data_IF_352649881141
#
_entry.id   IF_352649881141
#
_cell.length_a   1.000
_cell.length_b   1.000
_cell.length_c   1.000
_cell.angle_alpha   90.00
_cell.angle_beta   90.00
_cell.angle_gamma   90.00
#
_symmetry.space_group_name_H-M   'P 1'
#
loop_
_entity.id
_entity.type
_entity.pdbx_description
1 polymer ?
#
# COMPACT_ATOMS: atom_id res chain seq x y z
N UNK A 1 7.27 7.31 9.85
CA UNK A 1 5.69 8.15 9.50
C UNK A 1 5.30 7.39 8.85
N UNK A 2 4.16 7.10 8.35
CA UNK A 2 3.38 6.53 8.35
C UNK A 2 2.69 6.75 6.57
N UNK A 3 2.92 6.37 5.24
CA UNK A 3 2.63 6.16 4.41
C UNK A 3 1.79 5.23 4.04
N UNK A 4 0.71 5.93 3.46
CA UNK A 4 -0.39 5.05 2.55
C UNK A 4 -0.64 5.35 1.17
N UNK A 5 -0.08 4.52 0.08
CA UNK A 5 -0.30 4.64 -0.91
C UNK A 5 -1.83 3.82 -1.56
N UNK A 6 -2.87 4.50 -2.55
CA UNK A 6 -3.63 3.61 -2.86
C UNK A 6 -3.91 4.04 -4.56
N UNK A 7 -3.97 2.54 -4.81
CA UNK A 7 -4.08 2.22 -6.58
C UNK A 7 -5.71 2.25 -6.56
N UNK A 8 -6.15 3.03 -7.41
CA UNK A 8 -7.45 2.65 -7.81
C UNK A 8 -7.35 1.66 -9.27
N UNK A 9 -8.38 0.68 -9.06
CA UNK A 9 -8.41 -0.60 -10.08
C UNK A 9 -9.73 0.16 -10.79
N UNK A 10 -9.29 -0.35 -12.04
CA UNK A 10 -10.60 0.19 -12.70
C UNK A 10 -11.40 -0.69 -13.58
N UNK A 11 -11.45 -2.48 -14.03
CA UNK A 11 -11.72 -3.20 -14.08
C UNK A 11 -11.96 -4.55 -12.77
N UNK A 12 -13.31 -4.58 -11.93
CA UNK A 12 -13.81 -4.55 -11.15
C UNK A 12 -14.95 -6.06 -11.26
N UNK A 13 -14.78 -7.10 -10.57
CA UNK A 13 -15.81 -8.11 -10.53
C UNK A 13 -16.71 -7.92 -9.42
N UNK A 14 -17.41 -8.64 -8.75
CA UNK A 14 -18.74 -8.70 -7.98
C UNK A 14 -17.73 -8.26 -6.70
N UNK A 15 -18.42 -7.37 -5.65
CA UNK A 15 -17.97 -6.93 -4.35
C UNK A 15 -16.88 -6.11 -4.49
N UNK A 16 -16.63 -5.41 -5.62
CA UNK A 16 -15.62 -4.53 -5.55
C UNK A 16 -13.87 -5.38 -5.79
N UNK A 17 -14.32 -6.65 -5.92
CA UNK A 17 -12.36 -7.16 -6.22
C UNK A 17 -11.95 -6.71 -7.51
N UNK A 18 -10.67 -7.07 -7.67
CA UNK A 18 -10.11 -6.65 -8.86
C UNK A 18 -10.44 -7.90 -9.89
N UNK A 19 -10.56 -7.97 -11.00
CA UNK A 19 -10.76 -9.49 -12.36
C UNK A 19 -9.05 -9.80 -12.15
N UNK A 20 -9.02 -10.79 -13.06
CA UNK A 20 -7.67 -10.99 -13.29
C UNK A 20 -6.94 -10.29 -13.86
N UNK A 21 -7.35 -9.56 -15.12
CA UNK A 21 -6.84 -8.30 -15.75
C UNK A 21 -6.54 -7.72 -15.12
N UNK A 22 -6.91 -6.79 -14.54
CA UNK A 22 -6.64 -5.90 -13.69
C UNK A 22 -5.81 -6.20 -12.51
N UNK A 23 -5.24 -7.36 -12.11
CA UNK A 23 -4.45 -8.07 -10.87
C UNK A 23 -2.93 -7.84 -11.59
N UNK A 24 -3.46 -8.53 -13.14
CA UNK A 24 -2.10 -8.53 -13.13
C UNK A 24 -1.33 -6.90 -13.94
N UNK A 25 -2.01 -6.00 -13.87
CA UNK A 25 -2.09 -4.82 -13.91
C UNK A 25 -1.14 -3.90 -12.84
N UNK A 26 -2.07 -4.01 -11.53
CA UNK A 26 -2.02 -3.79 -10.16
C UNK A 26 -0.84 -4.21 -9.54
N UNK A 27 -1.09 -5.65 -9.48
CA UNK A 27 0.18 -5.98 -8.67
C UNK A 27 1.85 -5.87 -8.98
N UNK A 28 1.89 -5.98 -10.36
CA UNK A 28 3.50 -5.73 -10.76
C UNK A 28 3.76 -4.46 -10.15
N UNK A 29 2.66 -3.10 -10.04
CA UNK A 29 3.07 -1.97 -9.90
C UNK A 29 3.09 -1.56 -8.29
N UNK A 30 2.31 -2.42 -8.14
CA UNK A 30 2.63 -2.69 -5.98
C UNK A 30 3.66 -3.34 -5.90
N UNK A 31 4.15 -4.40 -6.32
CA UNK A 31 5.47 -4.80 -6.13
C UNK A 31 6.76 -3.95 -6.25
N UNK A 32 6.84 -3.14 -7.29
CA UNK A 32 7.49 -2.09 -7.69
C UNK A 32 7.65 -0.53 -6.75
N UNK A 33 6.15 -0.77 -6.12
CA UNK A 33 6.77 0.40 -5.26
C UNK A 33 7.11 -0.12 -4.30
N UNK A 34 6.86 -1.28 -3.74
CA UNK A 34 7.46 -2.13 -2.15
C UNK A 34 8.81 -1.87 -2.62
N UNK A 35 9.29 -2.49 -3.85
CA UNK A 35 11.00 -3.01 -3.62
C UNK A 35 11.71 -0.98 -3.80
N UNK A 36 10.81 0.04 -4.47
CA UNK A 36 11.51 1.04 -4.53
C UNK A 36 11.46 2.10 -3.19
N UNK A 37 10.72 1.86 -2.69
CA UNK A 37 10.17 2.57 -1.44
C UNK A 37 11.16 1.39 -0.39
N UNK A 38 11.20 0.72 -0.32
CA UNK A 38 12.14 -0.04 0.60
C UNK A 38 13.63 0.06 0.48
N UNK A 39 13.84 0.24 -0.90
CA UNK A 39 15.20 0.69 -1.05
C UNK A 39 16.05 1.32 -0.02
N UNK A 40 17.62 1.12 -0.51
CA UNK A 40 18.53 1.61 1.17
C UNK A 40 17.89 1.47 2.36
N UNK A 41 16.98 0.69 3.14
CA UNK A 41 16.49 0.13 4.11
C UNK A 41 15.30 1.84 4.37
N UNK A 42 15.09 2.56 3.41
CA UNK A 42 14.37 3.66 3.87
C UNK A 42 12.83 3.29 4.67
N UNK A 43 12.34 2.37 4.10
CA UNK A 43 11.07 1.98 4.72
C UNK A 43 10.69 0.13 5.03
N UNK A 44 9.71 -0.26 6.09
CA UNK A 44 9.25 -1.24 6.28
C UNK A 44 8.31 -1.57 5.83
N UNK A 45 7.73 -2.47 5.23
CA UNK A 45 5.99 -2.80 4.86
C UNK A 45 5.61 -3.18 5.73
N UNK A 46 3.89 -2.85 6.31
CA UNK A 46 3.15 -3.35 6.78
C UNK A 46 1.87 -4.25 6.25
N UNK A 47 1.34 -3.61 4.70
CA UNK A 47 0.05 -4.52 4.89
C UNK A 47 -0.11 -4.01 3.39
N UNK A 48 -0.57 -5.37 2.33
CA UNK A 48 -1.70 -4.87 1.04
C UNK A 48 -2.92 -5.62 1.94
N UNK A 49 -3.79 -4.67 0.95
CA UNK A 49 -5.41 -5.15 1.05
C UNK A 49 -6.09 -4.28 0.09
N UNK A 50 -7.15 -5.33 -0.51
CA UNK A 50 -7.94 -4.59 -1.29
C UNK A 50 -9.40 -4.44 -0.73
N UNK A 51 -9.57 -3.75 -1.36
CA UNK A 51 -11.27 -3.04 -0.45
C UNK A 51 -11.79 -2.09 -1.81
N UNK A 52 -12.96 -2.65 -1.72
CA UNK A 52 -13.68 -1.92 -2.94
C UNK A 52 -13.75 -1.02 -3.54
N UNK A 53 -12.65 -1.92 -4.73
CA UNK A 53 -12.30 -1.42 -6.18
C UNK A 53 -10.83 -0.40 -5.81
N UNK A 54 -10.20 -0.68 -4.57
CA UNK A 54 -8.65 -0.48 -4.57
C UNK A 54 -8.03 -1.09 -3.52
N UNK A 55 -6.21 -0.59 -4.27
CA UNK A 55 -5.18 -1.30 -3.81
C UNK A 55 -4.70 -0.67 -2.72
N UNK A 56 -4.87 -0.69 -1.18
CA UNK A 56 -3.76 0.08 -0.32
C UNK A 56 -2.73 -0.72 -0.02
N UNK A 57 -1.55 -0.45 -0.15
CA UNK A 57 -0.59 -0.65 0.34
C UNK A 57 0.56 0.71 1.20
N UNK A 58 0.70 -0.07 2.48
CA UNK A 58 1.07 0.78 3.72
C UNK A 58 2.60 -0.04 4.30
N UNK A 59 3.23 1.37 4.37
CA UNK A 59 4.60 1.20 5.38
C UNK A 59 4.99 2.25 6.15
N UNK A 60 5.61 1.75 7.03
CA UNK A 60 6.70 2.80 7.96
C UNK A 60 7.73 3.04 7.20
N UNK A 61 8.05 4.64 7.05
CA UNK A 61 9.29 5.13 6.37
C UNK A 61 9.77 5.98 7.15
N UNK A 62 11.21 5.41 7.12
CA UNK A 62 12.17 6.56 8.10
C UNK A 62 12.30 8.08 7.45
N UNK A 63 12.96 8.09 6.25
CA UNK A 63 12.63 9.25 5.56
C UNK A 63 11.58 9.54 4.71
N UNK A 64 10.92 10.44 4.97
CA UNK A 64 9.30 11.03 4.38
C UNK A 64 9.67 11.37 2.88
N UNK A 65 10.83 12.15 2.92
CA UNK A 65 11.19 12.85 1.95
C UNK A 65 11.50 12.07 0.31
N UNK A 66 12.30 11.17 0.84
CA UNK A 66 12.83 10.13 -0.16
C UNK A 66 11.88 9.39 -0.63
N UNK A 67 11.01 9.11 -0.05
CA UNK A 67 9.62 7.92 -0.58
C UNK A 67 8.22 9.33 -1.20
N UNK A 68 7.86 10.33 -0.94
CA UNK A 68 7.42 11.21 -1.10
C UNK A 68 8.37 11.89 -2.99
N UNK A 69 9.36 12.25 -2.35
CA UNK A 69 9.59 12.59 -3.60
C UNK A 69 10.11 11.69 -5.15
N UNK A 70 10.33 10.27 -4.44
CA UNK A 70 9.92 9.08 -5.58
C UNK A 70 8.48 8.79 -5.93
N UNK A 71 7.57 9.09 -5.52
CA UNK A 71 6.25 9.29 -5.74
C UNK A 71 5.63 10.26 -6.68
N UNK A 72 6.09 11.61 -5.99
CA UNK A 72 5.85 12.55 -6.90
C UNK A 72 6.88 12.68 -8.36
N UNK A 73 7.72 11.97 -8.51
CA UNK A 73 8.34 11.15 -9.85
C UNK A 73 7.53 10.32 -10.75
N UNK A 74 7.36 9.62 -9.93
CA UNK A 74 6.37 8.79 -10.76
C UNK A 74 4.78 9.04 -11.26
N UNK A 75 4.66 10.11 -10.56
CA UNK A 75 3.34 10.57 -10.75
C UNK A 75 3.51 11.33 -11.97
N UNK A 76 4.85 12.56 -12.07
CA UNK A 76 5.06 13.35 -12.60
C UNK A 76 5.99 12.73 -14.23
N UNK A 77 6.46 11.72 -14.22
CA UNK A 77 6.49 10.99 -15.60
C UNK A 77 5.58 10.14 -15.90
N UNK A 78 4.18 10.20 -15.50
CA UNK A 78 3.03 9.31 -15.53
C UNK A 78 3.52 7.41 -15.49
N UNK A 79 4.57 7.21 -14.86
CA UNK A 79 4.85 5.77 -14.82
C UNK A 79 4.26 4.64 -13.86
N UNK A 80 3.01 5.07 -14.49
CA UNK A 80 1.98 3.84 -13.18
C UNK A 80 0.71 3.59 -14.37
N UNK A 81 0.46 2.35 -14.19
CA UNK A 81 -0.83 2.01 -15.34
C UNK A 81 -1.98 2.32 -14.46
N UNK A 82 -2.26 2.48 -13.43
CA UNK A 82 -3.47 3.33 -13.27
C UNK A 82 -3.41 4.07 -12.08
N UNK A 83 -4.21 5.19 -11.58
CA UNK A 83 -4.20 6.45 -10.93
C UNK A 83 -4.30 5.88 -9.79
N UNK A 84 -3.18 6.52 -8.87
CA UNK A 84 -2.88 6.42 -7.39
C UNK A 84 -2.86 7.94 -6.90
N UNK A 85 -2.52 7.34 -5.26
CA UNK A 85 -2.75 8.67 -4.10
C UNK A 85 -2.01 8.16 -3.41
N UNK A 86 -1.24 9.50 -2.79
CA UNK A 86 -0.88 8.88 -1.60
C UNK A 86 -0.78 9.83 -0.82
N UNK A 87 -0.91 9.06 1.27
CA UNK A 87 -1.20 9.89 1.85
C UNK A 87 0.31 9.87 2.88
N UNK A 88 0.72 10.99 3.70
CA UNK A 88 1.87 10.41 4.70
C UNK A 88 1.86 11.32 5.96
N UNK A 89 2.08 10.86 6.68
CA UNK A 89 1.26 11.63 8.13
C UNK A 89 2.86 11.05 8.98
N UNK A 90 2.66 11.69 10.09
CA UNK A 90 3.84 11.56 11.04
C UNK A 90 2.95 10.15 12.23
N UNK A 91 3.33 9.41 12.69
CA UNK A 91 2.85 8.33 13.42
C UNK A 91 4.07 7.79 14.50
N UNK A 92 4.70 8.82 15.28
CA UNK A 92 5.54 8.48 16.43
C UNK A 92 5.56 7.08 17.62
N UNK A 93 3.99 7.11 17.73
CA UNK A 93 4.06 5.45 18.36
C UNK A 93 3.55 5.09 17.98
N UNK A 94 3.30 4.54 17.13
CA UNK A 94 2.63 3.75 15.83
C UNK A 94 1.33 3.16 16.21
N UNK A 95 0.28 4.57 16.78
CA UNK A 95 -0.50 4.00 16.70
C UNK A 95 -1.44 3.76 15.65
N UNK A 96 -1.17 4.27 14.46
CA UNK A 96 -2.11 3.75 12.78
C UNK A 96 -1.72 2.42 12.64
N UNK A 97 0.04 1.97 12.73
CA UNK A 97 0.56 0.63 12.71
C UNK A 97 -0.42 -0.37 13.56
N UNK A 98 -0.62 0.02 15.10
CA UNK A 98 -1.29 -0.79 16.13
C UNK A 98 -2.32 -1.43 15.64
N UNK A 99 -3.09 -0.90 15.07
CA UNK A 99 -4.63 -0.88 14.51
C UNK A 99 -4.46 -2.39 13.42
N UNK A 100 -3.33 -2.28 12.38
CA UNK A 100 -3.26 -3.79 11.63
C UNK A 100 -2.59 -4.66 12.08
N UNK A 101 -1.85 -4.64 13.35
CA UNK A 101 -1.48 -5.80 14.27
C UNK A 101 -2.34 -6.22 15.05
N UNK A 102 -3.53 -5.52 15.77
CA UNK A 102 -4.62 -5.83 16.31
C UNK A 102 -5.61 -7.12 15.43
N UNK A 103 -5.64 -6.48 14.07
CA UNK A 103 -6.19 -7.44 13.18
C UNK A 103 -5.89 -9.05 12.87
N UNK A 104 -4.18 -8.68 13.15
CA UNK A 104 -3.69 -10.10 12.98
C UNK A 104 -3.92 -11.15 14.06
N UNK A 105 -3.91 -10.21 15.40
CA UNK A 105 -3.66 -10.84 16.76
C UNK A 105 -5.38 -11.67 16.73
N UNK A 106 -6.38 -10.99 16.81
CA UNK A 106 -7.48 -11.45 16.19
C UNK A 106 -7.66 -12.57 15.60
N UNK A 107 -7.75 -12.51 14.10
CA UNK A 107 -7.32 -13.70 13.38
C UNK A 107 -7.00 -14.76 13.66
N UNK A 108 -6.36 -15.00 14.29
CA UNK A 108 -5.65 -16.03 14.77
C UNK A 108 -6.27 -16.73 16.04
N UNK A 109 -7.03 -15.84 16.98
CA UNK A 109 -7.64 -16.55 17.61
C UNK A 109 -8.79 -17.08 17.07
N UNK A 110 -9.56 -17.30 15.72
CA UNK A 110 -10.34 -17.29 15.89
C UNK A 110 -10.07 -19.09 14.83
N UNK A 111 -9.07 -19.36 14.64
CA UNK A 111 -7.93 -20.47 14.08
C UNK A 111 -8.06 -21.63 14.84
N UNK A 112 -7.80 -21.23 16.37
CA UNK A 112 -7.80 -22.31 17.69
C UNK A 112 -9.00 -22.99 18.15
N UNK A 113 -10.26 -23.41 17.19
CA UNK A 113 -11.45 -23.74 17.34
C UNK A 113 -11.78 -25.25 16.20
#
# INVERSE_FOLDING_TARGET
>A
WHLTVVIYGEELIENGMPSIEEREIVDPFGDKLEKDIKAGGNALFLIRETWNGTRSLIWRVYDPEIADQHLKNINKYNQYPRQFNWHMSQDLNWEKAQWYFDQLEDNNQDKVH
#
